data_IF_678399744247
#
_entry.id   IF_678399744247
#
_cell.length_a   1.000
_cell.length_b   1.000
_cell.length_c   1.000
_cell.angle_alpha   90.00
_cell.angle_beta   90.00
_cell.angle_gamma   90.00
#
_symmetry.space_group_name_H-M   'P 1'
#
loop_
_entity.id
_entity.type
_entity.pdbx_description
1 polymer ?
#
# COMPACT_ATOMS: atom_id res chain seq x y z
N UNK A 1 -13.18 15.25 27.06
CA UNK A 1 -11.86 14.89 26.59
C UNK A 1 -11.00 14.07 27.56
N UNK A 2 -11.48 12.55 27.87
CA UNK A 2 -10.65 11.75 28.51
C UNK A 2 -9.24 11.65 28.15
N UNK A 3 -8.36 11.58 28.80
CA UNK A 3 -7.02 10.97 29.14
C UNK A 3 -7.14 9.56 28.19
N UNK A 4 -6.05 9.87 26.63
CA UNK A 4 -5.88 8.49 26.20
C UNK A 4 -4.48 7.96 27.09
N UNK A 5 -4.71 6.65 27.74
CA UNK A 5 -4.28 6.50 28.24
C UNK A 5 -2.74 5.99 27.87
N UNK A 6 -1.39 6.71 28.40
CA UNK A 6 0.02 6.13 27.56
C UNK A 6 0.29 4.85 27.33
N UNK A 7 -0.60 3.64 27.99
CA UNK A 7 -0.55 2.47 28.25
C UNK A 7 -0.90 1.81 26.08
N UNK A 8 -1.43 2.49 25.34
CA UNK A 8 -1.47 2.09 24.29
C UNK A 8 -0.19 2.70 23.09
N UNK A 9 1.08 3.09 23.41
CA UNK A 9 1.91 3.18 22.43
C UNK A 9 3.24 2.19 22.79
N UNK A 10 3.55 1.79 22.08
CA UNK A 10 4.35 0.92 21.79
C UNK A 10 5.74 1.58 23.02
N UNK A 11 6.73 0.90 24.02
CA UNK A 11 7.60 1.57 24.26
C UNK A 11 8.68 0.70 23.68
N UNK A 12 8.84 0.27 22.68
CA UNK A 12 9.90 -0.17 22.02
C UNK A 12 10.27 0.60 20.68
N UNK A 13 11.76 0.63 20.59
CA UNK A 13 12.64 1.24 20.09
C UNK A 13 12.60 1.13 18.79
N UNK A 14 12.11 0.19 18.43
CA UNK A 14 12.38 -0.56 16.81
C UNK A 14 11.89 0.60 16.01
N UNK A 15 12.75 0.25 14.69
CA UNK A 15 12.59 1.93 13.66
C UNK A 15 12.78 1.15 12.20
N UNK A 16 12.50 1.82 10.94
CA UNK A 16 12.48 1.10 9.65
C UNK A 16 13.78 2.18 9.48
N UNK A 17 15.01 1.41 8.83
CA UNK A 17 15.66 2.17 8.28
C UNK A 17 16.23 1.99 6.57
N UNK A 18 16.34 2.57 5.95
CA UNK A 18 16.02 2.78 4.72
C UNK A 18 17.63 2.44 4.22
N UNK A 19 18.30 1.78 3.15
CA UNK A 19 19.30 1.13 2.18
C UNK A 19 18.89 2.03 1.28
N UNK A 20 19.71 2.93 0.88
CA UNK A 20 19.77 3.57 -0.47
C UNK A 20 20.58 2.44 -1.53
N UNK A 21 20.02 2.85 -2.79
CA UNK A 21 20.87 2.13 -3.95
C UNK A 21 20.97 0.43 -3.54
N UNK A 22 20.17 -0.10 -2.90
CA UNK A 22 20.25 -1.48 -2.76
C UNK A 22 20.61 -2.32 -4.10
N UNK A 23 20.95 -3.06 -4.43
CA UNK A 23 21.41 -4.31 -5.56
C UNK A 23 21.42 -5.64 -4.31
N UNK A 24 20.25 -6.49 -4.59
CA UNK A 24 20.60 -7.89 -3.87
C UNK A 24 21.66 -8.25 -4.61
N UNK A 25 22.50 -9.40 -3.78
CA UNK A 25 23.88 -10.14 -4.29
C UNK A 25 23.17 -11.85 -4.32
N UNK A 26 23.95 -12.47 -5.28
CA UNK A 26 24.12 -13.69 -5.19
C UNK A 26 25.40 -14.25 -5.38
N UNK A 27 25.64 -15.36 -4.29
CA UNK A 27 26.69 -16.17 -4.37
C UNK A 27 27.48 -16.66 -5.59
N UNK A 28 28.40 -16.27 -5.92
CA UNK A 28 29.32 -16.89 -7.27
C UNK A 28 30.59 -17.87 -6.66
N UNK A 29 30.12 -19.69 -6.81
CA UNK A 29 30.57 -20.22 -6.08
C UNK A 29 31.99 -20.57 -6.87
N UNK A 30 32.45 -20.32 -7.98
CA UNK A 30 33.60 -20.26 -9.12
C UNK A 30 34.57 -19.69 -8.47
N UNK A 31 33.90 -18.14 -7.68
CA UNK A 31 34.85 -17.04 -8.11
C UNK A 31 35.12 -16.94 -6.06
N UNK A 32 34.13 -17.72 -5.24
CA UNK A 32 33.66 -17.33 -3.71
C UNK A 32 33.24 -15.95 -3.75
N UNK A 33 32.73 -15.85 -4.20
CA UNK A 33 32.16 -14.04 -3.96
C UNK A 33 30.57 -13.94 -4.48
N UNK A 34 30.42 -12.77 -3.32
CA UNK A 34 29.00 -12.17 -3.67
C UNK A 34 28.98 -11.32 -5.04
N UNK A 35 28.25 -11.45 -5.91
CA UNK A 35 28.20 -10.35 -7.06
C UNK A 35 27.12 -9.73 -6.87
N UNK A 36 26.35 -8.98 -7.17
CA UNK A 36 25.59 -8.05 -7.39
C UNK A 36 24.50 -8.60 -8.66
N UNK A 37 23.10 -8.50 -8.40
CA UNK A 37 22.43 -8.46 -9.25
C UNK A 37 21.87 -7.84 -10.44
N UNK A 38 22.56 -7.70 -11.45
CA UNK A 38 22.12 -6.05 -12.16
C UNK A 38 20.70 -5.97 -12.86
N UNK A 39 19.98 -6.87 -12.90
CA UNK A 39 18.67 -6.65 -13.23
C UNK A 39 17.91 -6.50 -12.16
N UNK A 40 18.04 -6.04 -10.65
CA UNK A 40 17.30 -5.76 -9.50
C UNK A 40 18.06 -4.86 -9.16
N UNK A 41 17.15 -3.43 -8.69
CA UNK A 41 17.52 -2.42 -8.45
C UNK A 41 16.45 -1.96 -7.28
N UNK A 42 16.87 -1.29 -6.38
CA UNK A 42 15.68 -1.07 -5.10
C UNK A 42 16.26 0.33 -4.72
N UNK A 43 15.63 1.57 -4.72
CA UNK A 43 16.07 3.06 -4.73
C UNK A 43 16.48 3.17 -3.20
N UNK A 44 15.49 2.25 -2.72
CA UNK A 44 15.34 2.42 -1.23
C UNK A 44 14.74 1.40 -0.48
N UNK A 45 15.24 0.68 -0.38
CA UNK A 45 15.03 -0.97 1.07
C UNK A 45 15.01 -1.12 1.89
N UNK A 46 14.16 -1.55 2.77
CA UNK A 46 13.52 -1.13 4.01
C UNK A 46 14.52 -2.19 4.74
N UNK A 47 14.83 -1.91 6.04
CA UNK A 47 15.30 -2.87 6.95
C UNK A 47 15.07 -2.64 8.27
N UNK A 48 14.32 -3.47 9.00
CA UNK A 48 13.60 -3.11 10.20
C UNK A 48 14.43 -3.41 11.02
N UNK A 49 15.04 -2.71 12.15
CA UNK A 49 15.99 -2.72 12.88
C UNK A 49 15.18 -2.85 14.46
N UNK A 50 15.36 -4.00 15.70
CA UNK A 50 15.06 -4.11 16.64
C UNK A 50 15.75 -2.76 17.38
N UNK A 51 14.99 -2.70 18.56
CA UNK A 51 15.17 -1.81 19.88
C UNK A 51 16.85 -2.43 20.01
N UNK A 52 17.57 -3.24 20.03
CA UNK A 52 18.81 -3.86 20.44
C UNK A 52 20.05 -2.99 19.25
N UNK A 53 19.48 -2.36 18.58
CA UNK A 53 19.90 -2.33 16.85
C UNK A 53 20.45 -3.22 16.40
N UNK A 54 20.10 -4.77 16.48
CA UNK A 54 20.09 -4.97 15.45
C UNK A 54 19.00 -5.58 14.59
N UNK A 55 19.60 -5.99 13.28
CA UNK A 55 18.85 -6.04 11.43
C UNK A 55 17.67 -7.29 12.98
N UNK A 56 16.34 -7.26 11.83
CA UNK A 56 15.50 -8.49 11.86
C UNK A 56 15.54 -9.34 11.01
N UNK A 57 16.50 -9.68 10.34
CA UNK A 57 16.91 -10.93 9.61
C UNK A 57 15.70 -11.56 8.67
N UNK A 58 14.95 -11.98 9.28
CA UNK A 58 13.58 -12.89 8.51
C UNK A 58 12.79 -11.43 7.97
N UNK A 59 12.51 -10.43 8.28
CA UNK A 59 11.92 -9.45 7.56
C UNK A 59 12.51 -8.86 6.40
N UNK A 60 14.03 -8.76 6.60
CA UNK A 60 15.23 -8.32 5.39
C UNK A 60 14.92 -9.95 4.10
N UNK A 61 14.86 -10.88 4.73
CA UNK A 61 14.80 -12.11 3.98
C UNK A 61 13.14 -12.40 3.10
N UNK A 62 12.72 -12.12 3.80
CA UNK A 62 10.77 -11.54 3.27
C UNK A 62 11.34 -10.44 2.36
N UNK A 63 11.49 -9.22 2.40
CA UNK A 63 11.52 -8.23 1.57
C UNK A 63 12.84 -8.44 0.48
N UNK A 64 13.47 -9.45 0.25
CA UNK A 64 14.12 -9.65 -0.64
C UNK A 64 13.57 -10.74 -1.23
N UNK A 65 12.65 -11.60 -0.80
CA UNK A 65 11.66 -12.30 -1.65
C UNK A 65 10.74 -11.55 -2.41
N UNK A 66 10.05 -10.54 -1.90
CA UNK A 66 9.15 -9.47 -2.54
C UNK A 66 10.00 -8.79 -3.55
N UNK A 67 11.08 -8.88 -3.50
CA UNK A 67 11.75 -7.68 -5.16
C UNK A 67 12.16 -8.47 -5.70
N UNK A 68 12.82 -9.85 -5.42
CA UNK A 68 13.61 -11.28 -6.37
C UNK A 68 12.78 -11.73 -7.27
N UNK A 69 11.92 -12.27 -6.17
CA UNK A 69 11.17 -13.22 -6.66
C UNK A 69 9.76 -12.83 -7.34
N UNK A 70 8.85 -12.15 -6.37
CA UNK A 70 7.97 -11.45 -6.93
C UNK A 70 7.47 -9.88 -7.64
N UNK A 71 9.27 -9.52 -7.91
CA UNK A 71 9.26 -8.15 -8.68
C UNK A 71 8.39 -7.32 -7.87
N UNK A 72 8.18 -7.05 -6.76
CA UNK A 72 7.56 -5.72 -6.28
C UNK A 72 8.06 -5.17 -6.35
N UNK A 73 7.15 -3.59 -6.41
CA UNK A 73 7.74 -2.10 -6.34
C UNK A 73 8.11 -1.73 -4.50
N UNK A 74 8.89 -0.66 -5.35
CA UNK A 74 9.72 -0.04 -3.81
C UNK A 74 8.62 0.49 -3.04
N UNK A 75 7.57 0.76 -3.27
CA UNK A 75 6.56 1.72 -2.42
C UNK A 75 5.43 0.38 -1.88
N UNK A 76 5.41 -0.45 -2.33
CA UNK A 76 4.85 -2.16 -1.60
C UNK A 76 6.26 -2.40 -0.38
N UNK A 77 7.26 -2.54 -0.97
CA UNK A 77 8.37 -2.93 -0.21
C UNK A 77 7.83 -1.87 1.39
N UNK A 78 7.97 -0.60 1.16
CA UNK A 78 7.67 0.73 2.24
C UNK A 78 6.11 0.34 3.03
N UNK A 79 5.47 0.06 2.52
CA UNK A 79 4.01 -0.46 3.13
C UNK A 79 4.35 -1.59 3.91
N UNK A 80 4.41 -3.14 3.22
CA UNK A 80 5.11 -3.86 4.16
C UNK A 80 5.80 -3.50 5.39
N UNK A 81 7.11 -3.03 5.13
CA UNK A 81 7.76 -2.53 6.04
C UNK A 81 7.27 -1.85 7.38
N UNK A 82 6.37 -0.94 6.88
CA UNK A 82 5.59 -0.12 7.75
C UNK A 82 4.58 -1.22 8.52
N UNK A 83 3.75 -1.97 8.07
CA UNK A 83 2.51 -2.97 8.53
C UNK A 83 3.25 -3.61 9.43
N UNK A 84 4.79 -4.36 8.88
CA UNK A 84 5.61 -5.40 9.51
C UNK A 84 6.23 -4.80 11.21
N UNK A 85 6.86 -3.71 10.89
CA UNK A 85 7.46 -2.73 12.00
C UNK A 85 6.71 -2.62 13.62
N UNK A 86 5.15 -2.62 12.88
CA UNK A 86 4.05 -2.30 14.18
C UNK A 86 4.04 -3.63 14.79
N UNK A 87 4.31 -5.15 14.14
CA UNK A 87 4.41 -6.38 14.27
C UNK A 87 5.64 -6.52 15.38
N UNK A 88 6.48 -5.94 14.87
CA UNK A 88 7.77 -6.14 15.89
C UNK A 88 7.77 -5.43 16.76
N UNK A 89 7.53 -3.95 17.16
CA UNK A 89 7.07 -3.44 18.16
C UNK A 89 5.50 -4.19 19.17
N UNK A 90 4.67 -4.74 18.65
CA UNK A 90 3.65 -5.25 19.43
C UNK A 90 4.76 -7.49 20.07
N UNK A 91 6.34 -7.40 19.50
CA UNK A 91 6.77 -8.62 19.79
C UNK A 91 7.75 -8.16 20.80
N UNK A 92 8.48 -6.97 20.75
CA UNK A 92 9.00 -6.87 21.75
C UNK A 92 8.47 -6.13 23.22
N UNK A 93 7.38 -5.42 23.27
CA UNK A 93 6.25 -5.32 23.81
C UNK A 93 5.48 -6.02 24.96
N UNK A 94 5.59 -7.23 23.93
CA UNK A 94 5.08 -8.50 24.92
C UNK A 94 5.80 -9.82 25.27
N UNK A 95 7.29 -9.24 24.80
CA UNK A 95 8.00 -10.22 24.84
C UNK A 95 8.03 -11.66 24.57
N UNK A 96 6.83 -11.39 23.33
CA UNK A 96 7.25 -12.75 22.62
C UNK A 96 8.40 -13.21 21.31
N UNK A 97 7.94 -14.32 21.19
CA UNK A 97 8.43 -15.01 20.62
C UNK A 97 7.91 -15.40 18.91
N UNK A 98 8.05 -14.86 17.77
CA UNK A 98 7.57 -14.74 16.72
C UNK A 98 6.93 -16.71 16.33
N UNK A 99 7.75 -17.45 17.21
CA UNK A 99 7.69 -18.85 16.84
C UNK A 99 6.97 -19.25 18.30
N UNK A 100 6.39 -18.58 19.10
CA UNK A 100 5.50 -19.02 20.00
C UNK A 100 3.79 -18.92 19.53
N UNK A 101 3.81 -20.41 19.69
CA UNK A 101 2.42 -20.55 19.18
C UNK A 101 2.36 -22.37 19.79
N UNK A 102 1.59 -21.77 20.99
CA UNK A 102 0.95 -22.94 22.03
C UNK A 102 -0.23 -23.71 21.50
N UNK A 103 -0.39 -24.77 21.70
CA UNK A 103 -1.29 -25.41 21.34
C UNK A 103 -3.21 -24.83 21.52
N UNK A 104 -2.63 -24.22 22.55
CA UNK A 104 -4.06 -22.75 22.27
C UNK A 104 -4.10 -22.05 21.66
N UNK A 105 -4.47 -21.64 20.30
CA UNK A 105 -4.62 -20.45 19.78
C UNK A 105 -4.56 -19.33 20.61
N UNK A 106 -5.36 -19.46 21.19
CA UNK A 106 -5.81 -17.57 21.89
C UNK A 106 -4.40 -16.94 22.07
N UNK A 107 -3.55 -17.88 22.73
CA UNK A 107 -2.36 -17.75 23.21
C UNK A 107 -1.28 -17.55 22.22
N UNK A 108 -1.20 -18.11 20.78
CA UNK A 108 -0.71 -17.89 19.46
C UNK A 108 -0.18 -16.87 18.93
N UNK A 109 1.15 -15.97 19.11
CA UNK A 109 1.51 -14.68 18.70
C UNK A 109 0.66 -14.08 17.83
N UNK A 110 0.23 -14.49 16.97
CA UNK A 110 -0.68 -14.05 15.79
C UNK A 110 -2.31 -13.91 16.41
N UNK A 111 -2.84 -14.68 17.23
CA UNK A 111 -4.17 -14.13 17.59
C UNK A 111 -3.78 -13.22 18.82
N UNK A 112 -2.98 -12.71 19.53
CA UNK A 112 -2.43 -11.67 20.42
C UNK A 112 -2.61 -10.58 19.55
N UNK A 113 -1.53 -10.89 18.53
CA UNK A 113 -2.03 -9.51 17.28
C UNK A 113 -3.20 -8.80 17.38
N UNK A 114 -3.50 -10.09 16.73
CA UNK A 114 -5.14 -9.83 15.83
C UNK A 114 -6.06 -9.00 17.20
N UNK A 115 -5.74 -9.86 18.38
CA UNK A 115 -6.80 -9.08 19.68
C UNK A 115 -6.20 -7.54 19.69
N UNK A 116 -5.04 -7.91 20.06
CA UNK A 116 -4.31 -6.20 20.15
C UNK A 116 -4.81 -5.25 18.92
N UNK A 117 -4.64 -5.70 17.75
CA UNK A 117 -5.35 -4.76 16.28
C UNK A 117 -7.20 -4.44 16.53
N UNK A 118 -7.49 -4.93 17.31
CA UNK A 118 -9.24 -5.20 17.73
C UNK A 118 -9.40 -4.20 18.57
N UNK A 119 -8.59 -3.91 19.69
CA UNK A 119 -8.36 -3.17 21.23
C UNK A 119 -8.09 -1.80 20.31
N UNK A 120 -7.48 -1.89 19.50
CA UNK A 120 -6.63 -0.60 18.93
C UNK A 120 -7.99 0.02 17.91
N UNK A 121 -8.36 -0.78 16.99
CA UNK A 121 -10.09 -0.46 16.17
C UNK A 121 -11.00 0.05 17.67
N UNK A 122 -11.19 -0.62 18.35
CA UNK A 122 -12.25 -0.23 19.32
C UNK A 122 -11.61 1.06 20.18
N UNK A 123 -10.53 1.66 20.20
CA UNK A 123 -10.34 3.08 20.74
C UNK A 123 -9.99 3.78 19.77
N UNK A 124 -10.46 3.61 18.40
CA UNK A 124 -10.66 4.56 17.54
C UNK A 124 -8.93 5.21 16.93
N UNK A 125 -8.31 4.03 17.22
CA UNK A 125 -6.42 4.52 17.20
C UNK A 125 -6.09 3.95 16.29
N UNK A 126 -6.83 3.34 15.22
CA UNK A 126 -6.00 2.75 13.96
C UNK A 126 -7.77 2.63 13.08
N UNK A 127 -7.82 2.88 11.58
CA UNK A 127 -9.24 2.26 10.78
C UNK A 127 -8.87 0.94 10.97
N UNK A 128 -9.98 0.16 10.75
CA UNK A 128 -10.20 -1.31 10.74
C UNK A 128 -9.73 -1.77 9.45
N UNK A 129 -9.56 -0.82 8.24
CA UNK A 129 -8.79 -0.99 6.43
C UNK A 129 -7.30 -1.13 6.95
N UNK A 130 -6.96 -0.50 7.59
CA UNK A 130 -5.77 -0.59 8.39
C UNK A 130 -5.18 -1.75 9.33
N UNK A 131 -6.06 -2.01 10.08
CA UNK A 131 -5.95 -3.27 10.85
C UNK A 131 -5.81 -4.76 10.16
N UNK A 132 -7.02 -4.76 9.01
CA UNK A 132 -6.81 -5.72 8.30
C UNK A 132 -5.86 -5.83 7.32
N UNK A 133 -5.34 -4.51 6.99
CA UNK A 133 -3.86 -4.63 6.16
C UNK A 133 -2.54 -5.15 6.88
N UNK A 134 -1.87 -4.48 8.10
CA UNK A 134 -1.49 -5.03 8.92
C UNK A 134 -1.67 -6.55 9.41
N UNK A 135 -2.68 -7.16 9.66
CA UNK A 135 -2.84 -8.51 10.21
C UNK A 135 -2.92 -9.42 8.74
N UNK A 136 -3.06 -9.14 7.19
CA UNK A 136 -2.68 -9.82 6.22
C UNK A 136 -1.08 -10.03 5.78
N UNK A 137 -1.39 -8.86 6.12
CA UNK A 137 1.15 -8.54 5.82
C UNK A 137 1.46 -9.89 6.86
N UNK A 138 1.12 -9.49 8.23
CA UNK A 138 1.82 -10.76 9.02
C UNK A 138 1.67 -12.48 8.38
N UNK A 139 -0.19 -12.48 8.07
CA UNK A 139 0.09 -13.65 7.76
C UNK A 139 0.51 -14.20 6.43
N UNK A 140 0.81 -13.00 5.50
CA UNK A 140 1.82 -13.30 4.12
C UNK A 140 3.20 -13.57 4.70
N UNK A 141 3.72 -12.91 5.73
CA UNK A 141 5.00 -13.34 6.52
C UNK A 141 5.10 -14.29 7.24
N UNK A 142 4.31 -14.92 7.79
CA UNK A 142 4.42 -16.66 8.17
C UNK A 142 3.94 -17.28 7.02
N UNK A 143 3.07 -17.05 6.00
CA UNK A 143 3.03 -18.24 4.61
C UNK A 143 4.40 -17.86 3.97
N UNK A 144 5.24 -16.86 4.08
CA UNK A 144 6.52 -17.03 3.28
C UNK A 144 7.69 -17.67 4.56
N UNK A 145 7.44 -17.98 5.55
CA UNK A 145 8.42 -18.26 6.54
C UNK A 145 8.21 -19.63 5.83
N UNK A 146 6.87 -20.23 6.05
CA UNK A 146 6.77 -21.77 6.15
C UNK A 146 6.92 -22.35 4.74
N UNK A 147 7.04 -21.39 3.44
CA UNK A 147 6.99 -21.98 2.29
C UNK A 147 8.13 -21.97 2.17
N UNK A 148 9.29 -21.06 2.57
CA UNK A 148 11.29 -21.06 2.37
C UNK A 148 11.75 -22.03 3.39
N UNK A 149 11.07 -22.74 4.08
CA UNK A 149 11.48 -23.86 5.35
C UNK A 149 12.03 -23.32 6.30
N UNK A 150 12.26 -21.75 6.21
CA UNK A 150 13.14 -20.88 7.39
C UNK A 150 12.56 -21.67 8.92
N UNK A 151 11.60 -22.06 9.16
CA UNK A 151 10.80 -23.03 10.47
C UNK A 151 10.95 -24.45 10.13
N UNK A 152 11.49 -24.93 10.29
CA UNK A 152 11.16 -26.54 10.58
C UNK A 152 9.70 -26.99 10.97
N UNK A 153 8.98 -27.86 10.62
CA UNK A 153 8.26 -28.42 10.78
C UNK A 153 8.16 -28.96 12.21
N UNK A 154 9.27 -29.44 12.96
CA UNK A 154 9.60 -29.55 14.03
C UNK A 154 9.38 -28.33 14.95
N UNK A 155 10.11 -27.19 14.38
CA UNK A 155 9.47 -25.97 15.54
C UNK A 155 8.45 -25.45 15.27
N UNK A 156 7.67 -25.85 14.28
CA UNK A 156 5.97 -25.30 14.15
C UNK A 156 5.28 -26.52 14.69
N UNK A 157 4.82 -26.73 16.02
CA UNK A 157 4.08 -27.80 16.89
C UNK A 157 2.56 -27.44 16.07
N UNK A 158 2.16 -26.38 16.36
CA UNK A 158 1.35 -25.56 15.55
C UNK A 158 1.00 -24.84 14.73
N UNK A 159 -0.02 -24.41 13.89
CA UNK A 159 -0.25 -23.59 12.84
C UNK A 159 -0.28 -22.14 13.53
N UNK A 160 0.51 -21.16 12.71
CA UNK A 160 0.07 -19.35 13.50
C UNK A 160 -1.31 -19.43 13.10
N UNK A 161 -1.88 -19.92 12.17
CA UNK A 161 -3.13 -19.36 11.89
C UNK A 161 -4.13 -20.03 11.57
N UNK A 162 -5.76 -20.34 10.82
CA UNK A 162 -6.14 -21.48 10.25
C UNK A 162 -6.70 -20.60 8.97
N UNK A 163 -6.67 -21.62 7.86
CA UNK A 163 -6.92 -21.43 6.53
C UNK A 163 -8.66 -21.99 6.51
N UNK A 164 -9.33 -21.31 6.36
CA UNK A 164 -11.12 -21.07 6.14
C UNK A 164 -11.08 -21.26 5.06
N UNK A 165 -12.17 -21.88 4.07
CA UNK A 165 -12.88 -21.89 3.26
C UNK A 165 -14.05 -20.33 3.52
N UNK A 166 -14.05 -19.13 2.31
CA UNK A 166 -15.28 -18.75 2.39
C UNK A 166 -15.87 -18.05 1.08
N UNK A 167 -17.30 -17.40 1.11
CA UNK A 167 -17.60 -17.59 -0.26
C UNK A 167 -18.03 -15.83 -0.44
N UNK A 168 -17.27 -15.89 -1.47
CA UNK A 168 -17.59 -14.21 -2.19
C UNK A 168 -18.61 -14.45 -3.39
N UNK A 169 -19.72 -13.12 -3.11
CA UNK A 169 -20.36 -12.39 -4.41
C UNK A 169 -20.07 -12.28 -4.98
N UNK A 170 -19.88 -12.84 -6.49
CA UNK A 170 -19.51 -12.04 -7.79
C UNK A 170 -20.59 -11.96 -8.55
N UNK A 171 -20.81 -11.09 -8.98
CA UNK A 171 -22.00 -10.56 -10.29
C UNK A 171 -20.88 -10.63 -11.97
N UNK A 172 -21.34 -11.22 -12.66
CA UNK A 172 -21.08 -11.64 -14.10
C UNK A 172 -21.22 -10.17 -14.63
N UNK A 173 -20.75 -10.22 -16.52
CA UNK A 173 -21.01 -9.22 -17.10
C UNK A 173 -22.65 -9.11 -17.31
N UNK A 174 -23.01 -10.16 -17.18
CA UNK A 174 -24.41 -10.37 -17.75
C UNK A 174 -25.64 -10.03 -16.25
N UNK A 175 -25.44 -9.58 -15.31
CA UNK A 175 -25.36 -9.42 -14.32
C UNK A 175 -25.94 -10.46 -12.87
N UNK A 176 -25.68 -11.83 -13.37
CA UNK A 176 -26.19 -13.29 -12.64
C UNK A 176 -24.87 -12.78 -11.44
N UNK A 177 -25.69 -13.05 -10.03
CA UNK A 177 -24.74 -13.37 -9.04
C UNK A 177 -24.01 -15.12 -8.82
N UNK A 178 -23.50 -15.30 -8.83
CA UNK A 178 -22.29 -16.66 -8.59
C UNK A 178 -21.12 -16.40 -6.97
N UNK A 179 -21.22 -17.10 -6.30
CA UNK A 179 -20.33 -17.40 -4.90
C UNK A 179 -19.34 -18.05 -5.66
N UNK A 180 -17.96 -17.32 -5.27
CA UNK A 180 -16.79 -18.10 -5.62
C UNK A 180 -16.29 -18.08 -3.99
N UNK A 181 -15.83 -19.72 -4.06
CA UNK A 181 -15.01 -19.78 -3.42
C UNK A 181 -13.26 -19.18 -3.05
N UNK A 182 -13.07 -18.72 -1.97
CA UNK A 182 -11.89 -17.94 -1.64
C UNK A 182 -11.02 -18.24 -0.54
N UNK A 183 -10.13 -18.58 0.07
CA UNK A 183 -8.84 -19.07 0.80
C UNK A 183 -9.04 -17.57 1.42
N UNK A 184 -9.40 -17.52 3.10
CA UNK A 184 -9.47 -16.98 4.11
C UNK A 184 -8.37 -17.60 5.00
N UNK A 185 -8.49 -16.56 6.24
CA UNK A 185 -8.14 -17.12 7.70
C UNK A 185 -9.33 -16.80 8.40
N UNK A 186 -8.92 -17.64 9.56
CA UNK A 186 -9.81 -17.28 11.26
C UNK A 186 -9.29 -15.92 11.61
N UNK A 187 -8.34 -15.31 11.35
CA UNK A 187 -8.05 -14.00 12.12
C UNK A 187 -8.17 -13.18 10.74
N UNK A 188 -8.81 -13.24 10.16
CA UNK A 188 -9.53 -12.13 9.42
C UNK A 188 -10.23 -10.90 9.79
N UNK A 189 -9.64 -9.59 9.98
CA UNK A 189 -10.52 -8.52 10.34
C UNK A 189 -11.83 -8.08 9.50
N UNK A 190 -13.27 -8.09 9.77
CA UNK A 190 -14.22 -8.20 9.03
C UNK A 190 -14.58 -6.46 9.11
N UNK A 191 -14.60 -6.00 7.46
CA UNK A 191 -14.78 -4.44 7.53
C UNK A 191 -16.01 -4.84 7.75
N UNK A 192 -17.17 -3.92 8.33
CA UNK A 192 -18.30 -3.70 7.74
C UNK A 192 -18.42 -2.70 6.40
N UNK A 193 -19.21 -2.85 5.72
CA UNK A 193 -18.98 -1.98 4.64
C UNK A 193 -20.00 -0.76 5.68
N UNK A 194 -19.30 0.55 5.74
CA UNK A 194 -20.12 1.72 6.08
C UNK A 194 -21.58 1.83 5.33
N UNK A 195 -22.41 1.72 5.49
CA UNK A 195 -23.59 2.58 4.67
C UNK A 195 -23.49 3.62 4.29
N UNK A 196 -23.03 4.45 2.88
CA UNK A 196 -22.53 5.27 2.52
C UNK A 196 -24.22 5.88 2.08
N UNK A 197 -24.65 6.47 3.40
CA UNK A 197 -25.54 7.71 3.51
C UNK A 197 -25.24 9.30 2.42
N UNK A 198 -25.52 8.95 1.27
CA UNK A 198 -24.97 10.29 0.28
C UNK A 198 -23.98 10.39 -0.33
N UNK A 199 -23.59 11.21 -1.51
CA UNK A 199 -22.44 11.54 -2.62
C UNK A 199 -21.01 11.35 -2.08
N UNK A 200 -20.83 10.39 -0.99
CA UNK A 200 -19.54 10.54 0.14
C UNK A 200 -18.83 9.29 -1.26
N UNK A 201 -17.64 10.08 -1.77
CA UNK A 201 -16.64 8.66 -1.90
C UNK A 201 -15.75 8.31 -1.15
N UNK A 202 -15.72 6.98 -0.95
CA UNK A 202 -15.30 6.22 0.14
C UNK A 202 -13.95 6.02 -0.84
N UNK A 203 -12.97 6.90 -0.55
CA UNK A 203 -11.67 6.27 -1.18
C UNK A 203 -10.41 6.75 -0.38
N UNK A 204 -10.23 5.90 0.85
CA UNK A 204 -9.60 6.29 2.21
C UNK A 204 -9.83 7.08 2.46
N UNK A 205 -11.34 7.62 3.12
CA UNK A 205 -11.59 9.00 3.77
C UNK A 205 -13.04 8.82 3.70
N UNK A 206 -13.70 9.74 4.07
CA UNK A 206 -14.80 10.56 3.86
C UNK A 206 -14.49 11.97 3.26
N UNK A 207 -14.34 11.39 1.43
CA UNK A 207 -14.38 12.58 0.37
C UNK A 207 -15.74 12.81 -0.11
N UNK A 208 -15.90 14.28 -0.01
CA UNK A 208 -17.16 14.68 -1.05
C UNK A 208 -16.63 15.55 -1.76
N UNK A 209 -17.56 15.51 -3.28
CA UNK A 209 -16.83 16.39 -4.42
C UNK A 209 -17.17 18.41 -4.08
N UNK A 210 -16.34 18.47 -4.08
CA UNK A 210 -16.36 20.03 -3.84
C UNK A 210 -17.73 20.56 -4.70
N UNK A 211 -18.23 21.28 -3.68
CA UNK A 211 -19.86 22.25 -3.95
C UNK A 211 -19.36 23.36 -4.96
N UNK A 212 -19.72 23.84 -5.80
CA UNK A 212 -19.86 24.86 -6.49
C UNK A 212 -19.06 26.09 -5.55
N UNK A 213 -19.86 26.77 -4.36
CA UNK A 213 -18.68 27.83 -3.88
C UNK A 213 -17.81 27.12 -3.23
N UNK A 214 -17.40 26.04 -2.63
CA UNK A 214 -15.80 25.78 -2.48
C UNK A 214 -15.01 25.41 -3.59
N UNK A 215 -14.99 25.31 -5.14
CA UNK A 215 -14.99 25.14 -6.03
C UNK A 215 -14.45 26.80 -6.06
N UNK A 216 -15.31 27.29 -6.26
CA UNK A 216 -15.04 29.17 -6.45
C UNK A 216 -14.18 29.79 -5.33
N UNK A 217 -13.97 29.44 -3.90
CA UNK A 217 -13.08 29.60 -3.47
C UNK A 217 -11.85 29.60 -3.49
N UNK A 218 -11.71 27.90 -3.64
CA UNK A 218 -10.54 27.38 -3.62
C UNK A 218 -9.41 27.66 -5.09
N UNK A 219 -10.09 28.19 -6.38
CA UNK A 219 -9.87 28.67 -7.36
C UNK A 219 -9.16 30.06 -7.18
N UNK A 220 -10.22 30.81 -6.82
CA UNK A 220 -9.61 31.91 -6.25
C UNK A 220 -8.30 32.40 -5.69
N UNK A 221 -8.36 31.80 -4.20
CA UNK A 221 -7.32 30.96 -3.05
C UNK A 221 -5.67 30.90 -3.98
N UNK A 222 -6.35 29.24 -5.14
CA UNK A 222 -4.65 29.09 -5.96
C UNK A 222 -4.25 30.14 -6.84
N UNK A 223 -5.08 31.00 -7.28
CA UNK A 223 -4.66 32.34 -8.22
C UNK A 223 -3.78 33.44 -7.19
N UNK A 224 -4.56 33.65 -6.15
CA UNK A 224 -3.49 34.58 -5.16
C UNK A 224 -1.98 34.12 -4.70
N UNK A 225 -2.18 33.16 -4.14
CA UNK A 225 -1.34 32.51 -3.17
C UNK A 225 -0.65 31.23 -3.72
N UNK A 226 -1.01 30.39 -4.42
CA UNK A 226 0.15 29.20 -4.70
C UNK A 226 1.10 29.48 -6.21
N UNK A 227 1.92 29.25 -6.06
CA UNK A 227 2.78 28.80 -7.28
C UNK A 227 2.65 28.51 -8.47
N UNK A 228 2.50 28.75 -9.69
CA UNK A 228 2.51 28.42 -11.08
C UNK A 228 2.37 26.92 -11.30
N UNK A 229 3.46 26.31 -11.00
CA UNK A 229 3.31 24.82 -10.80
C UNK A 229 2.13 24.22 -10.07
N UNK A 230 2.55 24.72 -9.01
CA UNK A 230 0.95 24.22 -7.67
C UNK A 230 -0.31 24.43 -8.63
N UNK A 231 -0.66 25.69 -8.80
CA UNK A 231 -1.56 25.78 -9.52
C UNK A 231 -2.28 25.02 -11.01
N UNK A 232 -1.40 24.15 -12.14
CA UNK A 232 -1.39 24.04 -12.91
C UNK A 232 -1.48 22.12 -12.30
N UNK A 233 -0.88 21.89 -11.20
CA UNK A 233 -1.16 20.33 -10.35
C UNK A 233 -2.39 20.19 -9.59
N UNK A 234 -3.05 20.99 -9.33
CA UNK A 234 -4.34 21.73 -9.06
C UNK A 234 -5.78 21.46 -10.45
N UNK A 235 -5.49 22.58 -11.27
CA UNK A 235 -6.09 22.35 -12.08
C UNK A 235 -6.30 21.34 -13.11
N UNK A 236 -5.23 20.21 -13.31
CA UNK A 236 -4.84 19.49 -13.69
C UNK A 236 -5.79 18.01 -13.20
N UNK A 237 -5.49 18.24 -11.56
CA UNK A 237 -6.41 17.03 -10.85
C UNK A 237 -7.62 17.22 -10.68
N UNK A 238 -8.47 19.23 -10.67
CA UNK A 238 -10.10 19.21 -10.52
C UNK A 238 -10.27 19.22 -12.11
N UNK A 239 -9.92 19.10 -12.97
CA UNK A 239 -10.72 18.92 -14.37
C UNK A 239 -10.37 17.71 -15.62
N UNK A 240 -9.77 16.93 -14.74
CA UNK A 240 -9.49 15.94 -15.28
C UNK A 240 -9.60 14.45 -14.78
N UNK A 241 -9.56 14.90 -13.07
CA UNK A 241 -10.03 14.08 -12.04
C UNK A 241 -8.91 12.95 -12.32
N UNK A 242 -7.87 13.22 -12.58
CA UNK A 242 -6.41 12.49 -12.82
C UNK A 242 -5.82 12.38 -11.29
N UNK A 243 -4.64 11.27 -11.06
CA UNK A 243 -4.48 11.15 -9.67
C UNK A 243 -3.21 11.70 -9.64
N UNK A 244 -2.91 12.01 -8.48
CA UNK A 244 -1.84 12.77 -8.04
C UNK A 244 -0.39 12.41 -8.97
N UNK A 245 -0.09 11.13 -8.43
CA UNK A 245 1.07 10.55 -9.53
C UNK A 245 1.07 10.69 -11.02
N UNK A 246 -0.42 10.28 -11.18
CA UNK A 246 -0.27 10.54 -12.89
C UNK A 246 -0.10 11.93 -13.62
N UNK A 247 -0.73 12.91 -12.18
CA UNK A 247 -0.01 14.61 -12.77
C UNK A 247 1.14 14.51 -12.65
N UNK A 248 1.94 14.23 -11.62
CA UNK A 248 3.11 14.79 -11.29
C UNK A 248 4.11 13.91 -12.37
N UNK A 249 3.55 12.99 -13.10
CA UNK A 249 4.65 12.23 -14.44
C UNK A 249 4.59 12.66 -15.40
N UNK A 250 3.01 13.82 -15.83
CA UNK A 250 2.80 14.81 -17.27
C UNK A 250 4.29 15.55 -17.18
N UNK A 251 4.86 15.27 -18.68
CA UNK A 251 5.87 16.55 -19.17
C UNK A 251 5.62 17.24 -20.21
N UNK A 252 6.05 18.22 -20.10
CA UNK A 252 5.94 19.50 -21.47
C UNK A 252 5.90 18.57 -22.44
N UNK A 253 6.46 17.60 -22.77
CA UNK A 253 6.75 17.36 -24.38
C UNK A 253 5.72 15.95 -24.40
N UNK A 254 4.63 14.97 -23.48
CA UNK A 254 3.95 14.73 -23.52
C UNK A 254 2.61 15.81 -23.75
N UNK A 255 2.43 17.27 -23.77
CA UNK A 255 1.59 17.84 -23.85
C UNK A 255 1.79 18.56 -25.37
N UNK A 256 3.43 18.56 -25.74
CA UNK A 256 3.84 19.04 -27.34
C UNK A 256 3.15 17.55 -27.90
N UNK A 257 3.42 16.77 -27.65
CA UNK A 257 3.27 15.45 -28.74
C UNK A 257 1.78 15.23 -29.11
N UNK A 258 1.05 15.48 -27.60
CA UNK A 258 -0.43 15.67 -27.97
C UNK A 258 -0.92 16.22 -28.60
N UNK A 259 -0.89 17.53 -28.44
CA UNK A 259 -0.91 18.88 -29.41
C UNK A 259 -0.92 19.01 -30.92
N UNK A 260 0.50 18.15 -31.33
CA UNK A 260 1.19 17.78 -32.44
C UNK A 260 0.40 16.94 -32.91
N UNK A 261 -0.46 15.97 -32.36
CA UNK A 261 -0.85 14.98 -32.85
C UNK A 261 -2.64 14.92 -33.56
N UNK A 262 -3.25 16.29 -32.50
CA UNK A 262 -4.78 16.10 -32.84
C UNK A 262 -5.15 17.22 -33.51
N UNK A 263 -6.15 17.94 -33.19
CA UNK A 263 -6.64 18.63 -33.22
C UNK A 263 -7.73 18.57 -32.29
N UNK A 264 -8.40 20.07 -31.86
CA UNK A 264 -9.22 20.30 -30.59
C UNK A 264 -10.75 19.49 -31.09
N UNK A 265 -10.87 19.02 -30.34
CA UNK A 265 -12.65 18.55 -30.06
C UNK A 265 -13.51 19.23 -30.01
N UNK A 266 -14.35 19.69 -31.16
CA UNK A 266 -14.90 20.96 -31.06
C UNK A 266 -16.34 20.78 -30.30
N UNK A 267 -16.64 19.84 -30.08
CA UNK A 267 -17.85 19.54 -28.92
C UNK A 267 -17.26 19.66 -27.36
N UNK A 268 -16.52 19.20 -27.12
CA UNK A 268 -15.80 19.73 -25.75
C UNK A 268 -15.04 20.44 -25.25
N UNK A 269 -14.30 21.09 -26.12
CA UNK A 269 -13.25 21.82 -26.17
C UNK A 269 -11.81 21.68 -25.50
N UNK A 270 -11.52 19.72 -25.51
CA UNK A 270 -10.66 19.46 -25.10
C UNK A 270 -9.67 18.67 -26.20
N UNK A 271 -8.23 18.12 -25.70
CA UNK A 271 -7.41 17.42 -25.69
C UNK A 271 -7.58 15.83 -25.32
N UNK A 272 -7.48 15.14 -26.11
CA UNK A 272 -6.83 13.82 -25.14
C UNK A 272 -5.64 13.44 -25.22
N UNK A 273 -5.19 12.97 -23.67
CA UNK A 273 -3.97 12.42 -23.80
C UNK A 273 -4.01 11.02 -22.72
N UNK A 274 -3.26 10.41 -23.79
CA UNK A 274 -3.15 8.64 -23.34
C UNK A 274 -2.47 8.46 -22.22
N UNK A 275 -2.36 8.01 -21.35
CA UNK A 275 -1.84 7.82 -20.06
C UNK A 275 -1.66 6.23 -19.80
N UNK A 276 -0.70 6.10 -18.74
CA UNK A 276 -0.41 4.76 -18.65
C UNK A 276 -0.01 3.35 -19.68
N UNK A 277 0.50 2.23 -19.46
CA UNK A 277 1.10 1.41 -20.65
C UNK A 277 2.15 2.06 -20.91
N UNK A 278 2.26 2.06 -22.30
CA UNK A 278 3.31 2.03 -23.31
C UNK A 278 3.77 4.00 -23.24
N UNK A 279 3.13 4.69 -22.36
CA UNK A 279 3.42 6.14 -21.99
C UNK A 279 4.10 5.76 -20.91
N UNK A 280 4.93 7.26 -20.33
CA UNK A 280 5.46 6.94 -19.89
C UNK A 280 5.48 7.58 -18.41
N UNK A 281 3.86 8.43 -18.97
CA UNK A 281 2.87 8.72 -17.50
C UNK A 281 2.57 7.94 -16.12
N UNK A 282 2.74 7.61 -15.30
CA UNK A 282 2.40 6.84 -14.40
C UNK A 282 0.28 6.58 -14.19
N UNK A 283 0.06 5.54 -13.88
CA UNK A 283 -1.63 5.30 -13.38
C UNK A 283 -1.22 3.89 -12.84
N UNK A 284 -2.22 4.09 -11.90
CA UNK A 284 -2.21 3.05 -10.86
C UNK A 284 -2.14 1.58 -11.68
N UNK A 285 -1.29 0.44 -11.25
CA UNK A 285 -1.53 -0.57 -12.17
C UNK A 285 -1.00 -0.40 -13.27
N UNK A 286 -0.33 0.08 -13.90
CA UNK A 286 -0.15 0.43 -15.44
C UNK A 286 -1.05 0.56 -16.52
N UNK A 287 -2.50 0.46 -16.07
CA UNK A 287 -3.51 0.73 -17.17
C UNK A 287 -3.21 1.93 -17.48
N UNK A 288 -3.75 1.58 -19.04
CA UNK A 288 -4.03 2.50 -20.40
C UNK A 288 -5.37 3.47 -20.11
N UNK A 289 -5.49 4.82 -20.00
CA UNK A 289 -6.48 5.26 -20.17
C UNK A 289 -6.37 6.76 -20.71
N UNK A 290 -7.64 7.48 -21.26
CA UNK A 290 -7.25 8.62 -21.96
C UNK A 290 -7.99 10.01 -20.65
N UNK A 291 -7.36 10.82 -20.49
CA UNK A 291 -7.60 12.01 -19.55
C UNK A 291 -8.07 13.21 -20.88
N UNK A 292 -9.41 13.81 -20.61
CA UNK A 292 -9.70 14.92 -21.50
C UNK A 292 -9.05 15.92 -20.90
N UNK A 293 -8.32 16.60 -21.31
CA UNK A 293 -7.53 17.96 -20.86
C UNK A 293 -8.15 19.30 -21.78
N UNK A 294 -8.84 19.93 -20.76
CA UNK A 294 -9.02 21.48 -21.68
C UNK A 294 -8.78 22.46 -22.21
N UNK A 295 -9.18 23.04 -23.45
CA UNK A 295 -7.87 23.22 -24.45
C UNK A 295 -7.26 24.62 -23.67
N UNK A 296 -8.44 25.08 -22.68
CA UNK A 296 -7.42 26.59 -22.15
C UNK A 296 -6.37 26.18 -21.18
N UNK A 297 -6.52 25.38 -20.52
CA UNK A 297 -5.29 24.85 -19.57
C UNK A 297 -4.31 24.65 -20.33
N UNK A 298 -3.95 24.19 -21.44
CA UNK A 298 -2.88 23.74 -22.52
C UNK A 298 -2.41 25.51 -23.18
N UNK A 299 -3.06 25.92 -23.03
CA UNK A 299 -2.75 27.24 -23.85
C UNK A 299 -2.33 28.19 -22.12
N UNK A 300 -2.92 27.87 -21.24
CA UNK A 300 -2.03 28.33 -20.24
C UNK A 300 -0.17 28.05 -19.64
#
# INVERSE_FOLDING_TARGET
MGRKSESYFSQSKAHINFITEYRPTYFKSETHSFDPMENIYCPRFPSLIKSDNTVWHLASAYFNHLLIDQRKSTALLESVASDLIDFLRFLEDTELDILYLPPRPEKRVTYQFHTTLLQRIRLGLISPSTARQRMNRVLRFYDFLLAENIFTSAELKNRPYEKVKTYVSCITSLGDIYKKPVNSSNLKIRHSPRLSYGEEIIDGGRLHPLSPNEKKVFLQYLEQFASRDFQLICYLALYTGARLQTICTIRAFHIKEMIAKQTVNNIDDTYTLRVGGKSIIDTKGGYEHNLKVPEWLIKD
#
